data_IF_855304893723
#
_entry.id   IF_855304893723
#
_cell.length_a   1.000
_cell.length_b   1.000
_cell.length_c   1.000
_cell.angle_alpha   90.00
_cell.angle_beta   90.00
_cell.angle_gamma   90.00
#
_symmetry.space_group_name_H-M   'P 1'
#
loop_
_entity.id
_entity.type
_entity.pdbx_description
1 polymer ?
#
# COMPACT_ATOMS: atom_id res chain seq x y z
N UNK A 1 -20.06 34.08 0.00
CA UNK A 1 -19.19 32.32 0.71
C UNK A 1 -20.34 31.02 0.80
N UNK A 2 -21.31 31.65 0.71
CA UNK A 2 -22.28 29.77 0.49
C UNK A 2 -22.06 29.37 -1.06
N UNK A 3 -21.67 30.29 -2.25
CA UNK A 3 -21.66 29.47 -2.98
C UNK A 3 -20.55 28.88 -3.71
N UNK A 4 -18.89 29.09 -2.71
CA UNK A 4 -17.92 28.58 -2.76
C UNK A 4 -18.43 26.90 -2.27
N UNK A 5 -19.32 26.77 -1.65
CA UNK A 5 -19.60 25.76 -0.03
C UNK A 5 -20.50 24.36 -0.89
N UNK A 6 -21.41 24.95 -1.86
CA UNK A 6 -22.10 24.57 -2.70
C UNK A 6 -21.63 23.72 -4.14
N UNK A 7 -20.38 24.10 -4.41
CA UNK A 7 -19.75 23.77 -5.65
C UNK A 7 -19.13 22.59 -5.51
N UNK A 8 -18.33 22.41 -3.50
CA UNK A 8 -17.45 21.84 -2.84
C UNK A 8 -18.22 20.36 -3.03
N UNK A 9 -19.98 21.08 -3.09
CA UNK A 9 -20.46 19.92 -2.18
C UNK A 9 -21.07 18.88 -3.63
N UNK A 10 -21.37 19.47 -4.32
CA UNK A 10 -21.38 18.72 -5.80
C UNK A 10 -20.06 17.89 -6.01
N UNK A 11 -19.06 18.46 -6.29
CA UNK A 11 -17.95 17.81 -6.71
C UNK A 11 -17.67 17.05 -5.55
N UNK A 12 -17.72 16.46 -4.30
CA UNK A 12 -17.40 15.80 -3.46
C UNK A 12 -18.54 14.22 -3.92
N UNK A 13 -19.97 15.04 -4.33
CA UNK A 13 -20.76 13.63 -4.42
C UNK A 13 -20.62 13.24 -5.61
N UNK A 14 -20.52 13.95 -6.55
CA UNK A 14 -19.86 13.30 -7.67
C UNK A 14 -18.61 12.01 -7.49
N UNK A 15 -17.58 12.86 -6.88
CA UNK A 15 -16.30 11.92 -6.80
C UNK A 15 -16.92 10.95 -5.85
N UNK A 16 -17.46 10.97 -5.09
CA UNK A 16 -17.98 9.71 -3.94
C UNK A 16 -19.06 8.99 -4.91
N UNK A 17 -19.50 9.08 -5.90
CA UNK A 17 -20.13 8.30 -6.56
C UNK A 17 -19.35 7.51 -7.72
N UNK A 18 -18.58 8.06 -8.19
CA UNK A 18 -17.43 7.34 -8.98
C UNK A 18 -16.73 6.92 -8.20
N UNK A 19 -16.15 7.05 -6.61
CA UNK A 19 -15.50 6.23 -6.11
C UNK A 19 -16.13 4.56 -5.75
N UNK A 20 -17.41 4.65 -5.46
CA UNK A 20 -18.12 3.70 -5.48
C UNK A 20 -17.97 2.52 -6.34
N UNK A 21 -18.50 2.89 -7.83
CA UNK A 21 -18.09 2.47 -9.26
C UNK A 21 -16.97 1.60 -9.54
N UNK A 22 -16.08 2.92 -9.27
CA UNK A 22 -14.36 2.14 -9.28
C UNK A 22 -13.81 1.41 -8.90
N UNK A 23 -14.95 1.38 -7.33
CA UNK A 23 -13.81 0.44 -6.44
C UNK A 23 -14.20 -1.60 -6.76
N UNK A 24 -15.10 -1.51 -7.56
CA UNK A 24 -14.94 -3.20 -8.10
C UNK A 24 -14.04 -3.74 -9.16
N UNK A 25 -12.83 -2.02 -9.63
CA UNK A 25 -12.01 -2.36 -10.40
C UNK A 25 -10.69 -2.17 -9.69
N UNK A 26 -10.70 -1.60 -8.65
CA UNK A 26 -9.79 -1.23 -7.80
C UNK A 26 -8.86 -2.26 -7.31
N UNK A 27 -9.17 -3.33 -6.98
CA UNK A 27 -8.37 -5.09 -6.76
C UNK A 27 -7.30 -5.29 -7.91
N UNK A 28 -8.16 -5.83 -8.93
CA UNK A 28 -7.34 -5.48 -9.87
C UNK A 28 -6.44 -5.18 -10.58
N UNK A 29 -6.67 -3.38 -10.52
CA UNK A 29 -5.69 -2.30 -10.89
C UNK A 29 -4.74 -2.37 -9.42
N UNK A 30 -4.72 -2.54 -8.46
CA UNK A 30 -3.52 -2.62 -7.38
C UNK A 30 -2.92 -3.96 -7.78
N UNK A 31 -3.11 -4.46 -7.71
CA UNK A 31 -2.66 -6.12 -8.01
C UNK A 31 -1.60 -5.94 -9.65
N UNK A 32 -1.91 -5.46 -10.51
CA UNK A 32 -1.93 -5.20 -11.73
C UNK A 32 -0.59 -4.10 -11.84
N UNK A 33 -0.59 -2.48 -11.06
CA UNK A 33 0.28 -1.87 -10.11
C UNK A 33 1.31 -2.46 -9.75
N UNK A 34 1.02 -3.32 -8.71
CA UNK A 34 2.36 -4.00 -7.76
C UNK A 34 2.87 -4.84 -8.19
N UNK A 35 2.21 -5.86 -9.76
CA UNK A 35 2.96 -6.36 -10.15
C UNK A 35 4.34 -6.27 -11.52
N UNK A 36 3.86 -4.86 -11.98
CA UNK A 36 4.54 -3.87 -12.83
C UNK A 36 5.40 -3.53 -11.79
N UNK A 37 5.41 -2.43 -10.87
CA UNK A 37 6.45 -2.16 -9.87
C UNK A 37 7.17 -3.37 -9.15
N UNK A 38 6.78 -4.57 -8.97
CA UNK A 38 7.84 -5.87 -8.88
C UNK A 38 8.30 -5.96 -9.96
N UNK A 39 8.32 -6.26 -11.16
CA UNK A 39 8.53 -6.53 -12.21
C UNK A 39 10.18 -5.23 -12.68
N UNK A 40 9.85 -4.34 -12.30
CA UNK A 40 10.81 -3.11 -12.63
C UNK A 40 11.48 -2.89 -11.22
N UNK A 41 11.63 -3.27 -9.74
CA UNK A 41 12.24 -3.17 -8.98
C UNK A 41 13.01 -4.89 -9.03
N UNK A 42 12.82 -5.67 -8.91
CA UNK A 42 13.27 -6.78 -9.01
C UNK A 42 13.56 -7.78 -10.55
N UNK A 43 14.17 -6.71 -11.44
CA UNK A 43 14.00 -7.00 -13.06
C UNK A 43 15.64 -7.15 -13.19
N UNK A 44 16.00 -8.26 -13.81
CA UNK A 44 17.63 -8.80 -14.54
C UNK A 44 17.54 -7.19 -14.67
N UNK A 45 18.90 -7.55 -14.00
CA UNK A 45 19.86 -5.91 -14.07
C UNK A 45 19.35 -4.41 -13.58
N UNK A 46 18.34 -4.44 -12.30
CA UNK A 46 18.31 -3.70 -11.81
C UNK A 46 19.32 -3.64 -10.68
N UNK A 47 19.67 -2.62 -9.94
CA UNK A 47 20.92 -1.89 -9.20
C UNK A 47 19.93 -2.10 -7.69
N UNK A 48 20.48 -2.85 -7.29
CA UNK A 48 19.52 -3.50 -5.72
C UNK A 48 18.96 -2.16 -4.60
N UNK A 49 19.96 -1.25 -4.72
CA UNK A 49 20.45 -0.22 -4.00
C UNK A 49 19.25 0.96 -4.71
N UNK A 50 18.93 1.20 -5.58
CA UNK A 50 17.65 1.83 -6.49
C UNK A 50 16.87 2.46 -5.07
N UNK A 51 16.20 3.26 -5.38
CA UNK A 51 15.43 3.62 -4.34
C UNK A 51 13.85 2.63 -4.91
N UNK A 52 13.76 2.64 -5.81
CA UNK A 52 12.71 1.46 -6.08
C UNK A 52 13.44 0.12 -4.92
N UNK A 53 13.90 -0.59 -5.25
CA UNK A 53 14.51 -1.45 -4.90
C UNK A 53 14.54 -1.64 -2.87
N UNK A 54 14.40 -0.46 -2.14
CA UNK A 54 14.92 -0.36 -1.22
C UNK A 54 13.61 0.27 -0.58
N UNK A 55 12.54 0.61 -1.37
CA UNK A 55 11.30 0.83 -0.78
C UNK A 55 10.15 -0.30 -0.85
N UNK A 56 10.69 -1.18 -1.66
CA UNK A 56 9.89 -2.48 -1.98
C UNK A 56 10.50 -3.34 -0.83
N UNK A 57 12.19 -3.27 -0.24
CA UNK A 57 12.14 -3.83 1.00
C UNK A 57 11.23 -3.18 2.62
N UNK A 58 11.42 -2.14 2.87
CA UNK A 58 10.86 -1.59 3.36
C UNK A 58 9.10 -2.08 3.50
N UNK A 59 8.79 -2.38 2.35
CA UNK A 59 7.31 -2.21 2.00
C UNK A 59 7.03 -4.54 2.84
N UNK A 60 8.08 -5.13 2.79
CA UNK A 60 7.88 -6.08 2.99
C UNK A 60 7.91 -6.73 4.67
N UNK A 61 8.96 -5.86 4.78
CA UNK A 61 9.10 -5.29 6.78
C UNK A 61 7.62 -4.85 7.19
N UNK A 62 7.40 -3.88 6.53
CA UNK A 62 6.50 -3.26 7.53
C UNK A 62 5.28 -4.14 7.35
N UNK A 63 4.74 -4.84 6.39
CA UNK A 63 3.22 -5.88 6.53
C UNK A 63 3.62 -6.96 6.37
N UNK A 64 4.89 -7.51 6.84
CA UNK A 64 5.62 -9.07 7.05
C UNK A 64 4.96 -9.82 5.70
N UNK A 65 5.11 -9.32 4.51
CA UNK A 65 4.81 -10.13 3.35
C UNK A 65 5.94 -10.41 2.69
N UNK A 66 6.04 -11.20 1.44
CA UNK A 66 6.67 -11.28 0.00
C UNK A 66 6.31 -11.62 -1.03
N UNK A 67 6.50 -10.77 -1.99
CA UNK A 67 6.15 -10.95 -3.02
C UNK A 67 4.97 -10.04 -3.43
N UNK A 68 4.92 -10.16 -4.67
CA UNK A 68 3.19 -9.78 -5.16
C UNK A 68 2.02 -11.05 -4.44
N UNK A 69 1.80 -12.10 -5.18
CA UNK A 69 0.98 -13.28 -5.13
C UNK A 69 1.69 -14.27 -3.55
N UNK A 70 3.13 -14.50 -3.43
CA UNK A 70 3.77 -14.64 -2.52
C UNK A 70 5.33 -15.07 -2.46
N UNK A 71 6.13 -15.75 -1.86
CA UNK A 71 7.60 -15.82 -2.32
C UNK A 71 7.56 -16.37 -3.93
N UNK A 72 6.41 -17.37 -4.29
CA UNK A 72 6.94 -17.84 -5.51
C UNK A 72 6.97 -16.49 -6.51
N UNK A 73 6.60 -15.66 -6.57
CA UNK A 73 6.68 -14.64 -7.95
C UNK A 73 8.23 -14.38 -7.68
N UNK A 74 9.51 -14.69 -6.87
CA UNK A 74 10.82 -14.75 -6.73
C UNK A 74 11.72 -15.90 -7.53
N UNK A 75 10.39 -17.06 -7.99
CA UNK A 75 11.17 -17.84 -8.41
C UNK A 75 11.73 -17.85 -10.07
N UNK A 76 10.91 -17.43 -10.26
CA UNK A 76 11.08 -16.17 -11.88
C UNK A 76 12.52 -15.75 -11.91
N UNK A 77 13.13 -15.31 -11.06
CA UNK A 77 13.84 -14.25 -10.63
C UNK A 77 15.10 -14.78 -10.12
N UNK A 78 15.14 -15.98 -9.45
CA UNK A 78 16.05 -17.00 -8.92
C UNK A 78 16.55 -16.54 -7.48
N UNK A 79 16.11 -15.12 -6.72
CA UNK A 79 16.52 -14.75 -5.93
C UNK A 79 15.32 -14.04 -4.53
N UNK A 80 15.35 -14.21 -3.35
CA UNK A 80 14.74 -13.52 -2.54
C UNK A 80 15.47 -12.79 -1.90
N UNK A 81 14.94 -11.54 -1.66
CA UNK A 81 15.61 -10.36 -1.26
C UNK A 81 15.37 -10.81 0.52
N UNK A 82 16.75 -10.59 1.44
CA UNK A 82 16.42 -10.85 3.02
C UNK A 82 14.99 -10.29 3.48
N UNK A 83 14.93 -9.06 3.07
CA UNK A 83 13.61 -8.50 3.32
C UNK A 83 12.14 -9.50 3.90
N UNK A 84 12.34 -10.38 2.97
CA UNK A 84 11.12 -11.39 2.74
C UNK A 84 11.09 -12.40 4.00
N UNK A 85 12.42 -12.30 5.01
CA UNK A 85 12.95 -13.43 5.88
C UNK A 85 12.37 -12.96 6.73
N UNK A 86 11.77 -13.56 7.53
CA UNK A 86 10.97 -13.47 9.11
C UNK A 86 11.21 -12.83 10.37
N UNK A 87 12.87 -11.21 10.09
CA UNK A 87 13.35 -11.24 10.72
C UNK A 87 13.40 -9.34 10.59
N UNK A 88 12.18 -9.01 11.02
CA UNK A 88 11.71 -7.80 11.48
C UNK A 88 12.29 -7.34 13.00
N UNK A 89 12.39 -6.49 13.62
CA UNK A 89 13.50 -5.31 12.80
C UNK A 89 15.18 -5.71 13.42
N UNK A 90 15.75 -4.75 12.99
CA UNK A 90 17.04 -4.17 12.62
C UNK A 90 18.19 -4.25 14.19
N UNK A 91 17.20 -4.99 15.14
CA UNK A 91 17.56 -5.00 16.71
C UNK A 91 18.49 -6.23 16.99
N UNK A 92 19.47 -6.42 15.99
CA UNK A 92 20.24 -7.36 17.16
C UNK A 92 21.92 -7.76 16.25
N UNK A 93 22.31 -6.55 16.99
CA UNK A 93 24.37 -6.01 16.77
C UNK A 93 24.41 -7.61 17.07
N UNK A 94 24.44 -8.81 17.11
CA UNK A 94 24.92 -10.38 17.09
C UNK A 94 24.65 -11.52 16.54
N UNK A 95 23.71 -11.14 15.44
CA UNK A 95 23.43 -12.50 14.83
C UNK A 95 24.10 -12.67 12.98
N UNK A 96 25.59 -13.83 12.98
CA UNK A 96 26.01 -13.60 11.66
C UNK A 96 25.05 -13.50 10.42
N UNK A 97 24.99 -12.64 9.59
CA UNK A 97 24.13 -12.89 8.51
C UNK A 97 24.40 -14.36 7.64
N UNK A 98 24.14 -15.23 7.96
CA UNK A 98 24.09 -16.62 7.60
C UNK A 98 23.20 -17.32 7.26
N UNK A 99 23.26 -17.62 6.05
CA UNK A 99 22.57 -18.92 5.49
C UNK A 99 21.52 -19.36 5.16
N UNK A 100 20.00 -19.36 5.90
CA UNK A 100 19.09 -19.71 5.89
C UNK A 100 18.41 -19.22 6.01
N UNK A 101 17.31 -18.44 5.05
CA UNK A 101 15.84 -18.33 5.02
C UNK A 101 14.83 -19.38 5.59
N UNK A 102 15.10 -20.09 6.87
CA UNK A 102 14.23 -21.27 7.22
C UNK A 102 12.85 -20.70 7.18
N UNK A 103 12.29 -19.51 7.56
CA UNK A 103 11.03 -19.35 7.45
C UNK A 103 11.07 -17.93 6.82
N UNK A 104 10.33 -17.53 5.50
CA UNK A 104 9.92 -16.86 4.40
C UNK A 104 8.66 -16.39 4.84
N UNK A 105 8.19 -14.97 4.68
CA UNK A 105 6.84 -14.73 4.58
C UNK A 105 6.13 -14.95 3.06
N UNK A 106 5.04 -16.62 3.67
CA UNK A 106 4.25 -17.47 2.89
C UNK A 106 2.85 -16.30 2.41
N UNK A 107 2.83 -14.92 2.67
CA UNK A 107 1.38 -13.93 2.53
C UNK A 107 1.99 -13.00 1.47
N UNK A 108 1.38 -13.31 0.33
CA UNK A 108 1.64 -12.16 -1.17
C UNK A 108 1.08 -10.74 -0.18
N UNK A 109 1.87 -9.41 -0.65
CA UNK A 109 1.95 -8.37 -0.18
C UNK A 109 0.32 -7.47 -0.80
N UNK A 110 0.66 -8.27 -2.16
CA UNK A 110 -1.22 -7.79 -3.26
C UNK A 110 -2.43 -7.23 -1.87
N UNK A 111 -2.80 -8.16 -1.03
CA UNK A 111 -3.70 -8.72 -0.49
C UNK A 111 -3.94 -7.71 0.48
N UNK A 112 -2.47 -7.49 1.30
CA UNK A 112 -3.05 -7.14 2.52
C UNK A 112 -2.38 -5.28 1.92
N UNK A 113 -1.77 -4.94 1.04
CA UNK A 113 -2.13 -3.60 0.61
C UNK A 113 -3.13 -3.18 0.16
N UNK A 114 -4.29 -3.99 -0.49
CA UNK A 114 -5.44 -4.08 -0.65
C UNK A 114 -6.19 -3.84 0.24
N UNK A 115 -6.23 -4.27 1.60
CA UNK A 115 -7.36 -3.97 2.44
C UNK A 115 -7.02 -2.89 3.66
N UNK A 116 -5.24 -2.79 3.70
CA UNK A 116 -4.87 -1.51 4.27
C UNK A 116 -5.25 -0.27 3.66
N UNK A 117 -5.60 -0.09 2.24
CA UNK A 117 -5.19 0.83 1.30
C UNK A 117 -7.22 1.22 1.47
N UNK A 118 -7.77 -0.10 1.63
CA UNK A 118 -9.61 -0.01 1.71
C UNK A 118 -9.56 0.86 3.11
N UNK A 119 -8.95 -0.35 4.54
CA UNK A 119 -9.33 0.90 5.18
C UNK A 119 -8.75 2.23 5.81
N UNK A 120 -7.50 2.63 5.31
CA UNK A 120 -6.51 4.16 5.57
C UNK A 120 -8.12 4.96 4.89
N UNK A 121 -8.63 4.83 3.40
CA UNK A 121 -9.76 5.65 2.46
C UNK A 121 -10.99 5.65 3.24
N UNK A 122 -11.33 4.61 4.03
CA UNK A 122 -12.29 4.91 4.28
C UNK A 122 -12.40 6.00 6.01
N UNK A 123 -11.04 5.97 6.84
CA UNK A 123 -10.89 6.38 7.90
C UNK A 123 -10.66 8.14 7.58
N UNK A 124 -10.54 8.01 6.13
CA UNK A 124 -10.03 9.63 5.64
C UNK A 124 -11.11 10.14 5.14
N UNK A 125 -12.23 9.66 4.86
CA UNK A 125 -13.54 9.81 3.95
C UNK A 125 -14.34 10.19 5.11
N UNK A 126 -14.31 9.38 6.53
CA UNK A 126 -15.00 9.63 7.36
C UNK A 126 -14.68 10.88 8.24
N UNK A 127 -12.94 11.00 8.46
CA UNK A 127 -12.88 12.20 9.27
C UNK A 127 -13.16 13.72 8.46
N UNK A 128 -12.85 13.38 6.93
CA UNK A 128 -13.55 14.65 6.11
C UNK A 128 -14.72 14.86 6.04
N UNK A 129 -15.46 13.76 6.07
CA UNK A 129 -16.99 13.99 6.12
C UNK A 129 -17.15 15.02 7.47
N UNK A 130 -16.61 14.50 8.98
CA UNK A 130 -16.83 14.62 10.11
C UNK A 130 -16.50 16.46 9.63
N UNK A 131 -15.28 16.80 9.58
CA UNK A 131 -14.75 17.84 9.39
C UNK A 131 -15.63 19.30 8.92
N UNK A 132 -16.01 18.58 7.74
CA UNK A 132 -17.40 19.28 6.34
C UNK A 132 -18.38 19.54 7.94
N UNK A 133 -19.01 18.73 8.42
CA UNK A 133 -20.25 18.77 9.13
C UNK A 133 -19.96 19.69 10.27
N UNK A 134 -18.66 19.71 11.38
CA UNK A 134 -18.42 20.34 12.23
C UNK A 134 -18.41 22.08 11.35
N UNK A 135 -17.59 22.44 10.37
CA UNK A 135 -17.60 23.65 9.49
C UNK A 135 -18.85 24.18 9.18
N UNK A 136 -20.44 23.34 8.55
CA UNK A 136 -21.11 23.73 8.14
C UNK A 136 -21.94 24.41 9.51
N UNK A 137 -21.60 23.00 10.52
CA UNK A 137 -22.42 23.59 11.82
C UNK A 137 -21.95 25.20 12.55
N UNK A 138 -20.53 25.27 12.41
CA UNK A 138 -20.57 26.58 12.87
C UNK A 138 -20.14 27.89 12.21
N UNK A 139 -20.25 27.69 10.39
CA UNK A 139 -20.81 28.44 9.27
C UNK A 139 -22.42 28.81 9.16
N UNK A 140 -23.49 27.93 9.94
CA UNK A 140 -24.48 28.27 10.47
C UNK A 140 -24.97 28.88 11.37
N UNK A 141 -23.94 28.63 12.39
CA UNK A 141 -24.31 29.29 13.83
C UNK A 141 -24.23 30.91 14.04
N UNK A 142 -23.81 31.34 12.74
CA UNK A 142 -23.11 32.54 12.63
C UNK A 142 -23.53 33.45 11.14
#
# INVERSE_FOLDING_TARGET
TGLLIVLVVIVEFSCFVWAMVVWDNIDIDIKTTMSAYFAQSTGVGVERTSVDAVRWDRLHVKFQCCGVSGPNDFLSTGHVPFSCCGQGPLDALHKPYAADCSEVYQRGCANLLHSYAREQLLFVAMTALAAYAYCYGIGALR
#
